data_IF_308780037807
#
_entry.id   IF_308780037807
#
_cell.length_a   1.000
_cell.length_b   1.000
_cell.length_c   1.000
_cell.angle_alpha   90.00
_cell.angle_beta   90.00
_cell.angle_gamma   90.00
#
_symmetry.space_group_name_H-M   'P 1'
#
loop_
_entity.id
_entity.type
_entity.pdbx_description
1 polymer ?
#
# COMPACT_ATOMS: atom_id res chain seq x y z
N UNK A 1 5.04 7.77 -6.86
CA UNK A 1 3.24 7.44 -6.83
C UNK A 1 2.32 7.94 -7.75
N UNK A 2 2.88 9.65 -7.84
CA UNK A 2 2.08 10.09 -8.86
C UNK A 2 2.24 9.72 -10.12
N UNK A 3 2.81 9.09 -11.23
CA UNK A 3 2.70 9.01 -12.17
C UNK A 3 1.91 7.27 -12.50
N UNK A 4 2.08 6.25 -11.48
CA UNK A 4 1.18 5.34 -11.34
C UNK A 4 -0.38 5.52 -10.95
N UNK A 5 -0.32 6.61 -10.19
CA UNK A 5 -1.72 7.24 -9.91
C UNK A 5 -2.58 7.90 -11.24
N UNK A 6 -1.46 8.59 -12.55
CA UNK A 6 -1.79 9.49 -13.63
C UNK A 6 -2.42 8.35 -14.75
N UNK A 7 -1.57 6.97 -14.68
CA UNK A 7 -1.80 6.04 -15.50
C UNK A 7 -3.13 5.35 -14.85
N UNK A 8 -3.25 5.00 -13.79
CA UNK A 8 -4.45 4.36 -12.98
C UNK A 8 -5.22 5.40 -13.57
N UNK A 9 -5.32 6.49 -13.35
CA UNK A 9 -6.71 7.34 -13.85
C UNK A 9 -7.29 6.95 -14.85
N UNK A 10 -6.09 7.55 -15.80
CA UNK A 10 -6.33 7.01 -17.41
C UNK A 10 -7.13 5.95 -18.09
N UNK A 11 -6.34 4.91 -17.47
CA UNK A 11 -7.24 3.27 -17.58
C UNK A 11 -8.59 3.11 -17.34
N UNK A 12 -8.78 3.89 -15.84
CA UNK A 12 -10.02 3.55 -15.05
C UNK A 12 -11.00 4.42 -16.33
N UNK A 13 -10.58 5.39 -16.63
CA UNK A 13 -11.40 6.29 -17.61
C UNK A 13 -11.39 5.69 -18.64
N UNK A 14 -10.84 5.16 -19.24
CA UNK A 14 -10.66 4.52 -20.51
C UNK A 14 -11.89 3.35 -20.76
N UNK A 15 -11.50 2.93 -19.94
CA UNK A 15 -12.34 1.34 -19.74
C UNK A 15 -13.32 1.19 -19.20
N UNK A 16 -14.17 2.37 -18.43
CA UNK A 16 -15.20 2.79 -18.28
C UNK A 16 -16.08 3.81 -19.32
N UNK A 17 -15.14 3.81 -20.12
CA UNK A 17 -15.56 5.19 -20.94
C UNK A 17 -16.57 6.36 -20.46
N UNK A 18 -15.52 6.95 -19.55
CA UNK A 18 -15.91 7.96 -18.49
C UNK A 18 -15.90 9.51 -19.25
N UNK A 19 -16.58 9.92 -19.52
CA UNK A 19 -16.84 11.46 -20.44
C UNK A 19 -16.88 12.50 -18.99
N UNK A 20 -16.26 13.63 -19.74
CA UNK A 20 -16.20 15.35 -18.72
C UNK A 20 -15.37 15.20 -17.98
N UNK A 21 -14.37 14.31 -17.99
CA UNK A 21 -12.78 14.55 -17.03
C UNK A 21 -11.85 14.72 -17.89
N UNK A 22 -11.79 14.84 -18.67
CA UNK A 22 -10.21 15.30 -20.07
C UNK A 22 -9.99 16.29 -18.79
N UNK A 23 -10.12 17.62 -19.06
CA UNK A 23 -10.00 18.41 -18.28
C UNK A 23 -8.78 18.17 -17.19
N UNK A 24 -9.67 17.58 -15.94
CA UNK A 24 -8.69 17.11 -14.95
C UNK A 24 -7.66 16.13 -15.20
N UNK A 25 -7.86 15.31 -15.94
CA UNK A 25 -6.93 14.35 -16.45
C UNK A 25 -5.93 15.15 -17.06
N UNK A 26 -5.75 15.93 -18.15
CA UNK A 26 -4.85 17.02 -18.87
C UNK A 26 -3.96 17.79 -17.65
N UNK A 27 -4.74 18.18 -16.82
CA UNK A 27 -4.04 19.03 -15.76
C UNK A 27 -2.98 18.33 -14.48
N UNK A 28 -3.14 16.99 -14.25
CA UNK A 28 -2.66 15.97 -14.08
C UNK A 28 -1.20 15.03 -15.21
N UNK A 29 -1.93 15.66 -16.04
CA UNK A 29 -0.56 15.08 -17.55
C UNK A 29 0.49 16.68 -17.43
N UNK A 30 0.06 17.83 -16.88
CA UNK A 30 0.66 18.75 -17.18
C UNK A 30 1.72 18.67 -15.74
N UNK A 31 0.77 18.42 -14.73
CA UNK A 31 1.61 18.40 -13.53
C UNK A 31 2.72 17.49 -13.73
N UNK A 32 2.52 16.80 -14.30
CA UNK A 32 3.74 15.32 -13.97
C UNK A 32 4.60 15.56 -15.22
N UNK A 33 4.35 16.57 -16.40
CA UNK A 33 5.28 16.71 -17.23
C UNK A 33 6.11 18.09 -16.71
N UNK A 34 5.51 18.74 -16.01
CA UNK A 34 6.69 19.99 -14.85
C UNK A 34 7.33 18.96 -14.18
N UNK A 35 6.58 17.95 -13.30
CA UNK A 35 8.04 17.05 -12.84
C UNK A 35 8.88 16.52 -13.49
N UNK A 36 8.85 16.14 -14.30
CA UNK A 36 10.05 15.67 -15.80
C UNK A 36 10.98 16.87 -16.21
N UNK A 37 11.28 18.08 -16.03
CA UNK A 37 11.94 19.32 -15.86
C UNK A 37 13.18 18.76 -15.11
N UNK A 38 14.39 18.67 -15.66
CA UNK A 38 15.58 18.33 -15.59
C UNK A 38 15.84 19.23 -14.08
N UNK A 39 15.53 19.89 -13.26
CA UNK A 39 15.69 20.70 -12.54
C UNK A 39 14.61 20.49 -11.65
N UNK A 40 13.58 19.32 -11.26
CA UNK A 40 12.32 18.94 -10.34
C UNK A 40 13.23 17.61 -9.89
N UNK A 41 12.86 16.65 -10.68
CA UNK A 41 12.96 15.53 -10.23
C UNK A 41 14.56 15.06 -9.78
N UNK A 42 15.13 15.83 -10.08
CA UNK A 42 16.80 15.38 -9.45
C UNK A 42 16.90 16.30 -8.38
N UNK A 43 15.85 17.63 -7.96
CA UNK A 43 16.30 18.17 -7.13
C UNK A 43 17.06 18.80 -7.16
N UNK A 44 17.52 19.95 -8.63
CA UNK A 44 18.29 20.70 -8.67
C UNK A 44 17.85 22.15 -8.05
N UNK A 45 16.60 22.25 -8.15
CA UNK A 45 15.89 23.78 -7.83
C UNK A 45 16.40 24.48 -6.80
N UNK A 46 15.63 25.39 -6.52
CA UNK A 46 15.71 26.13 -5.00
C UNK A 46 14.16 25.51 -4.31
N UNK A 47 14.62 25.73 -2.56
CA UNK A 47 13.63 25.11 -1.66
C UNK A 47 12.29 25.56 -1.92
N UNK A 48 11.96 26.67 -2.51
CA UNK A 48 10.85 27.69 -3.09
C UNK A 48 9.80 26.82 -4.26
N UNK A 49 10.59 26.27 -4.96
CA UNK A 49 10.78 25.76 -6.24
C UNK A 49 10.08 24.36 -6.16
N UNK A 50 10.64 23.72 -5.36
CA UNK A 50 10.55 22.15 -5.09
C UNK A 50 8.92 22.13 -4.24
N UNK A 51 8.74 23.28 -3.39
CA UNK A 51 7.72 23.28 -2.67
C UNK A 51 6.25 23.57 -3.59
N UNK A 52 6.94 25.18 -4.44
CA UNK A 52 5.58 24.76 -5.87
C UNK A 52 5.32 23.70 -6.06
N UNK A 53 6.82 22.80 -7.23
CA UNK A 53 6.02 21.69 -7.30
C UNK A 53 5.54 20.65 -6.56
N UNK A 54 5.84 20.30 -5.69
CA UNK A 54 4.61 19.58 -4.56
C UNK A 54 3.40 20.07 -4.51
N UNK A 55 3.52 20.98 -4.20
CA UNK A 55 1.72 21.70 -4.54
C UNK A 55 0.93 21.56 -6.02
N UNK A 56 1.66 21.75 -7.06
CA UNK A 56 1.33 21.57 -8.10
C UNK A 56 1.08 19.55 -8.47
N UNK A 57 1.90 18.88 -8.26
CA UNK A 57 1.99 17.54 -8.47
C UNK A 57 0.63 17.57 -7.49
N UNK A 58 0.60 17.60 -6.22
CA UNK A 58 -0.47 17.18 -5.21
C UNK A 58 -2.16 17.43 -5.64
N UNK A 59 -1.95 18.51 -6.47
CA UNK A 59 -3.29 19.44 -7.20
C UNK A 59 -3.72 17.93 -8.50
N UNK A 60 -2.74 17.79 -8.92
CA UNK A 60 -3.09 17.07 -10.06
C UNK A 60 -3.47 15.72 -9.70
N UNK A 61 -3.08 14.98 -8.68
CA UNK A 61 -3.32 13.58 -8.04
C UNK A 61 -4.66 13.91 -7.67
N UNK A 62 -4.75 15.02 -6.76
CA UNK A 62 -6.40 14.87 -6.09
C UNK A 62 -7.23 14.92 -7.53
N UNK A 63 -7.15 15.90 -8.43
CA UNK A 63 -7.71 15.70 -9.21
C UNK A 63 -7.92 13.91 -10.22
N UNK A 64 -6.85 13.32 -10.62
CA UNK A 64 -7.10 12.22 -10.57
C UNK A 64 -7.63 11.10 -10.10
N UNK A 65 -7.40 11.16 -8.56
CA UNK A 65 -7.87 10.56 -7.57
C UNK A 65 -9.54 10.49 -7.78
N UNK A 66 -10.08 11.29 -7.82
CA UNK A 66 -11.65 12.08 -8.35
C UNK A 66 -12.08 11.28 -9.52
N UNK A 67 -10.91 11.49 -11.10
CA UNK A 67 -11.68 10.71 -12.03
C UNK A 67 -11.65 9.47 -11.60
N UNK A 68 -11.14 8.86 -11.04
CA UNK A 68 -10.88 7.34 -10.59
C UNK A 68 -12.17 6.72 -10.01
N UNK A 69 -12.26 7.15 -8.94
CA UNK A 69 -13.90 7.57 -8.27
C UNK A 69 -14.87 7.46 -9.10
N UNK A 70 -15.14 8.44 -9.84
CA UNK A 70 -15.65 8.61 -11.33
C UNK A 70 -15.99 7.66 -11.84
N UNK A 71 -14.71 7.09 -12.27
CA UNK A 71 -14.87 5.77 -13.41
C UNK A 71 -15.18 4.69 -12.40
N UNK A 72 -14.66 3.85 -11.13
CA UNK A 72 -15.54 3.08 -10.34
C UNK A 72 -16.47 3.04 -9.82
N UNK A 73 -17.36 4.26 -9.70
CA UNK A 73 -18.48 4.46 -9.39
C UNK A 73 -19.66 4.10 -10.77
N UNK A 74 -19.01 4.59 -11.64
CA UNK A 74 -19.72 3.92 -12.79
C UNK A 74 -19.49 2.61 -13.28
N UNK A 75 -18.20 2.44 -13.23
CA UNK A 75 -17.96 0.61 -13.72
C UNK A 75 -18.93 0.04 -12.32
N UNK A 76 -18.84 0.08 -10.85
CA UNK A 76 -20.12 -0.52 -9.75
C UNK A 76 -21.49 -0.51 -10.77
N UNK A 77 -22.10 0.83 -10.99
CA UNK A 77 -22.72 0.55 -10.68
C UNK A 77 -23.56 0.34 -12.29
N UNK A 78 -22.75 0.03 -13.21
CA UNK A 78 -23.36 -0.95 -14.55
C UNK A 78 -24.58 -0.47 -14.64
N UNK A 79 -25.08 1.27 -15.08
CA UNK A 79 -25.92 1.23 -15.23
C UNK A 79 -27.33 1.81 -14.29
N UNK A 80 -27.10 1.04 -13.23
CA UNK A 80 -28.18 0.93 -12.13
C UNK A 80 -27.58 2.33 -11.08
N UNK A 81 -29.07 3.74 -10.88
CA UNK A 81 -28.30 4.52 -10.34
C UNK A 81 -28.70 4.67 -8.71
N UNK A 82 -28.94 3.31 -8.07
CA UNK A 82 -29.02 3.61 -6.41
C UNK A 82 -27.92 2.78 -5.76
N UNK A 83 -26.63 2.87 -6.52
CA UNK A 83 -25.19 2.66 -6.04
C UNK A 83 -24.71 4.15 -6.60
N UNK A 84 -25.07 5.05 -6.91
CA UNK A 84 -24.91 6.24 -7.21
C UNK A 84 -23.84 7.47 -6.23
N UNK A 85 -24.61 6.91 -4.45
CA UNK A 85 -24.69 7.92 -3.58
C UNK A 85 -23.11 7.99 -2.75
N UNK A 86 -22.55 6.97 -2.94
CA UNK A 86 -21.24 6.55 -1.60
C UNK A 86 -20.08 7.47 -2.50
N UNK A 87 -19.35 7.86 -1.06
CA UNK A 87 -18.42 8.68 -0.76
C UNK A 87 -17.43 7.73 -1.24
N UNK A 88 -16.69 7.90 -1.75
CA UNK A 88 -14.83 7.00 -1.94
C UNK A 88 -13.83 8.07 -1.16
N UNK A 89 -12.86 7.25 -0.65
CA UNK A 89 -11.88 8.05 -0.43
C UNK A 89 -10.42 7.40 -0.76
N UNK A 90 -9.05 7.97 -1.00
CA UNK A 90 -7.92 7.35 -1.44
C UNK A 90 -7.15 7.64 0.49
N UNK A 91 -6.41 6.70 0.99
CA UNK A 91 -5.71 6.77 1.83
C UNK A 91 -3.80 7.20 1.42
N UNK A 92 -3.59 8.10 1.16
CA UNK A 92 -2.67 8.70 0.40
C UNK A 92 -1.27 8.69 1.57
N UNK A 93 -1.88 8.67 2.67
CA UNK A 93 -0.38 8.52 4.05
C UNK A 93 -0.14 6.98 4.50
N UNK A 94 -0.30 5.98 3.49
CA UNK A 94 -0.11 4.78 4.35
C UNK A 94 1.02 4.41 4.65
N UNK A 95 1.73 5.11 3.79
CA UNK A 95 3.85 4.78 4.40
C UNK A 95 4.27 5.39 5.81
N UNK A 96 2.94 6.15 6.30
CA UNK A 96 2.77 6.49 7.64
C UNK A 96 2.02 5.89 8.33
N UNK A 97 1.56 4.69 8.29
CA UNK A 97 0.00 3.86 9.08
C UNK A 97 -0.71 4.53 9.02
N UNK A 98 -1.04 5.61 8.23
CA UNK A 98 -2.78 6.49 8.46
C UNK A 98 -3.24 6.64 7.56
N UNK A 99 -4.52 6.29 7.89
CA UNK A 99 -5.84 6.50 7.13
C UNK A 99 -7.18 6.61 7.76
N UNK A 100 -7.58 8.23 7.79
CA UNK A 100 -8.73 8.31 8.75
C UNK A 100 -10.06 7.16 8.40
N UNK A 101 -10.12 6.95 7.48
CA UNK A 101 -11.59 6.20 6.57
C UNK A 101 -11.48 4.62 7.60
N UNK A 102 -10.44 4.20 7.78
CA UNK A 102 -10.28 2.89 7.83
C UNK A 102 -9.81 2.50 9.36
N UNK A 103 -9.62 3.61 10.68
CA UNK A 103 -9.15 3.52 11.59
C UNK A 103 -10.92 3.33 12.78
N UNK A 104 -11.86 4.01 12.08
CA UNK A 104 -12.62 4.02 13.46
C UNK A 104 -14.40 3.16 13.35
N UNK A 105 -14.17 3.04 11.70
CA UNK A 105 -15.58 2.90 11.35
C UNK A 105 -15.33 0.77 10.53
N UNK A 106 -16.31 0.42 10.01
CA UNK A 106 -16.66 -0.88 9.14
C UNK A 106 -16.38 0.12 7.72
N UNK A 107 -16.08 -0.74 6.95
CA UNK A 107 -15.19 -0.09 5.63
C UNK A 107 -15.42 -1.07 4.24
N UNK A 108 -15.34 -0.48 3.05
CA UNK A 108 -15.55 -1.52 2.03
C UNK A 108 -13.95 -0.82 1.08
N UNK A 109 -13.62 -1.91 0.95
CA UNK A 109 -11.99 -1.48 0.08
C UNK A 109 -12.65 -2.14 -1.24
N UNK A 110 -12.05 -0.84 -1.89
CA UNK A 110 -12.56 -1.07 -3.76
C UNK A 110 -10.85 -1.24 -4.15
N UNK A 111 -9.88 -1.71 -4.26
CA UNK A 111 -8.54 -2.43 -4.61
C UNK A 111 -8.56 -2.61 -6.10
N UNK A 112 -8.22 -1.88 -7.11
CA UNK A 112 -8.18 -2.03 -8.58
C UNK A 112 -6.51 -2.34 -8.96
N UNK A 113 -6.35 -3.31 -10.03
CA UNK A 113 -4.97 -3.94 -10.70
C UNK A 113 -5.04 -3.54 -11.98
N UNK A 114 -4.07 -2.43 -12.11
CA UNK A 114 -3.62 -1.72 -13.07
C UNK A 114 -2.89 -2.80 -14.46
N UNK A 115 -1.99 -3.96 -13.79
CA UNK A 115 -1.37 -4.77 -14.64
C UNK A 115 -2.13 -5.50 -15.45
N UNK A 116 -2.47 -5.84 -16.53
CA UNK A 116 -2.34 -7.18 -17.82
C UNK A 116 -2.45 -8.45 -17.12
N UNK A 117 -2.00 -8.37 -15.80
CA UNK A 117 -1.99 -9.86 -15.25
C UNK A 117 -2.84 -10.17 -14.18
N UNK A 118 -2.77 -11.59 -13.84
CA UNK A 118 -3.32 -11.65 -12.58
C UNK A 118 -2.23 -10.89 -11.11
N UNK A 119 -2.69 -10.60 -10.30
CA UNK A 119 -2.02 -10.17 -8.90
C UNK A 119 -2.58 -10.68 -7.54
N UNK A 120 -1.57 -11.43 -7.02
CA UNK A 120 -2.00 -12.20 -5.58
C UNK A 120 -0.73 -10.62 -4.94
N UNK A 121 -1.19 -10.03 -3.52
CA UNK A 121 -0.61 -8.80 -3.26
C UNK A 121 -1.30 -8.62 -1.70
N UNK A 122 0.02 -8.25 -0.85
CA UNK A 122 -0.42 -8.14 0.36
C UNK A 122 -1.16 -6.85 0.62
N UNK A 123 -2.36 -6.65 1.22
CA UNK A 123 -2.97 -5.00 1.48
C UNK A 123 -2.60 -5.15 3.01
N UNK A 124 -2.20 -3.79 3.40
CA UNK A 124 -2.20 -3.85 4.41
C UNK A 124 -2.61 -2.19 4.77
N UNK A 125 -3.82 -1.96 5.62
CA UNK A 125 -4.72 -0.81 6.28
C UNK A 125 -4.47 -0.28 7.88
N UNK A 126 -3.76 0.41 8.09
CA UNK A 126 -4.38 1.15 9.19
C UNK A 126 -5.56 1.07 10.09
N UNK A 127 -5.78 0.33 11.13
CA UNK A 127 -7.04 0.33 11.90
C UNK A 127 -6.34 -0.05 13.22
N UNK A 128 -7.68 0.81 13.86
CA UNK A 128 -7.37 0.46 15.54
C UNK A 128 -7.17 -1.14 15.98
N UNK A 129 -6.82 -1.12 17.27
CA UNK A 129 -7.09 -2.59 18.16
C UNK A 129 -8.15 -3.22 18.11
N UNK A 130 -8.17 -4.46 17.34
CA UNK A 130 -9.30 -4.93 17.35
C UNK A 130 -9.58 -6.50 16.44
N UNK A 131 -10.35 -7.45 16.59
CA UNK A 131 -10.54 -8.70 15.52
C UNK A 131 -11.17 -8.28 14.52
N UNK A 132 -10.88 -8.38 13.24
CA UNK A 132 -11.16 -7.85 11.73
C UNK A 132 -11.98 -9.54 11.16
N UNK A 133 -12.71 -9.42 10.44
CA UNK A 133 -13.48 -10.05 9.75
C UNK A 133 -13.07 -9.28 7.82
N UNK A 134 -12.67 -10.18 7.01
CA UNK A 134 -12.21 -9.53 5.52
C UNK A 134 -13.29 -10.70 4.74
N UNK A 135 -14.32 -9.69 3.86
CA UNK A 135 -15.11 -10.79 3.29
C UNK A 135 -15.15 -10.19 1.81
N UNK A 136 -14.52 -11.06 1.03
CA UNK A 136 -14.74 -10.67 -0.32
C UNK A 136 -16.51 -10.23 -0.81
N UNK A 137 -16.50 -9.41 -1.71
CA UNK A 137 -17.82 -9.13 -2.08
C UNK A 137 -18.06 -9.88 -3.75
N UNK A 138 -17.25 -10.37 -3.63
CA UNK A 138 -17.49 -11.25 -5.28
C UNK A 138 -17.74 -12.42 -5.37
N UNK A 139 -17.11 -13.07 -3.80
CA UNK A 139 -17.36 -14.22 -3.99
C UNK A 139 -17.61 -15.00 -2.51
N UNK A 140 -17.82 -13.96 -1.40
CA UNK A 140 -19.05 -14.18 -0.66
C UNK A 140 -17.71 -15.19 0.29
N UNK A 141 -16.88 -14.92 0.27
CA UNK A 141 -15.82 -15.85 1.05
C UNK A 141 -15.01 -14.79 2.17
N UNK A 142 -15.06 -15.36 3.32
CA UNK A 142 -13.83 -15.03 4.38
C UNK A 142 -12.79 -15.10 3.77
N UNK A 143 -11.91 -13.98 4.13
CA UNK A 143 -10.46 -14.08 3.56
C UNK A 143 -9.39 -14.16 5.13
N UNK A 144 -8.77 -14.87 5.19
CA UNK A 144 -7.87 -14.87 6.69
C UNK A 144 -6.65 -13.28 6.52
N UNK A 145 -6.83 -13.10 7.30
CA UNK A 145 -6.42 -11.82 7.75
C UNK A 145 -5.68 -11.79 9.38
N UNK A 146 -4.59 -11.10 9.37
CA UNK A 146 -3.96 -10.86 10.35
C UNK A 146 -3.79 -9.28 11.08
N UNK A 147 -3.38 -9.31 12.27
CA UNK A 147 -2.82 -8.04 12.92
C UNK A 147 -1.55 -7.79 13.35
N UNK A 148 -0.79 -6.58 12.53
CA UNK A 148 0.41 -6.83 12.95
C UNK A 148 0.63 -5.57 13.46
N UNK A 149 1.23 -4.45 14.65
CA UNK A 149 1.40 -3.71 15.26
C UNK A 149 2.47 -2.46 14.83
N UNK A 150 1.74 -1.68 14.63
CA UNK A 150 2.50 -0.25 14.21
C UNK A 150 3.76 -0.13 15.23
N UNK A 151 4.93 0.09 14.28
CA UNK A 151 6.01 -0.35 15.32
C UNK A 151 5.78 1.36 15.95
N UNK A 152 6.72 1.30 17.11
CA UNK A 152 6.64 2.82 17.59
C UNK A 152 7.70 4.15 16.98
N UNK A 153 8.29 3.73 16.35
CA UNK A 153 9.10 4.82 15.51
C UNK A 153 8.33 5.11 14.04
N UNK A 154 7.44 4.50 13.73
CA UNK A 154 6.32 5.03 12.76
C UNK A 154 5.43 5.80 13.55
N UNK A 155 4.67 5.66 14.84
CA UNK A 155 3.48 6.18 15.29
C UNK A 155 4.11 7.61 16.13
N UNK A 156 5.76 7.55 16.18
CA UNK A 156 5.99 8.55 16.13
C UNK A 156 6.76 9.92 15.08
N UNK A 157 6.41 9.39 14.35
CA UNK A 157 6.73 10.37 12.66
C UNK A 157 5.93 11.10 13.39
N UNK A 158 6.84 12.42 12.95
CA UNK A 158 6.64 14.51 12.68
C UNK A 158 5.22 14.14 12.04
N UNK A 159 4.00 14.87 12.32
CA UNK A 159 3.15 15.25 11.26
C UNK A 159 2.34 13.54 11.23
N UNK A 160 2.04 12.71 11.51
CA UNK A 160 1.29 11.73 11.91
C UNK A 160 0.21 12.11 13.13
N UNK A 161 -1.47 12.18 12.37
CA UNK A 161 -2.40 12.61 13.07
C UNK A 161 -3.53 11.96 13.28
N UNK A 162 -3.15 10.54 13.15
CA UNK A 162 -4.01 9.57 12.66
C UNK A 162 -3.82 8.44 14.13
N UNK A 163 -4.94 7.82 14.49
CA UNK A 163 -4.78 7.24 16.22
C UNK A 163 -4.46 5.66 16.00
N UNK A 164 -4.36 5.20 14.48
CA UNK A 164 -4.22 3.63 13.84
C UNK A 164 -3.06 2.91 15.08
N UNK A 165 -3.55 1.99 15.53
CA UNK A 165 -2.66 1.05 16.47
C UNK A 165 -1.87 -0.10 15.78
N UNK A 166 -2.64 -0.47 14.78
CA UNK A 166 -2.34 -1.87 14.32
C UNK A 166 -2.88 -1.47 12.62
N UNK A 167 -1.90 -2.54 11.64
CA UNK A 167 -2.44 -2.75 10.37
C UNK A 167 -2.91 -4.08 10.07
N UNK A 168 -4.34 -4.40 9.58
CA UNK A 168 -4.69 -5.37 9.22
C UNK A 168 -3.96 -5.77 7.44
N UNK A 169 -3.87 -6.61 7.45
CA UNK A 169 -2.84 -7.35 6.49
C UNK A 169 -3.49 -8.62 6.08
N UNK A 170 -4.11 -8.65 4.79
CA UNK A 170 -4.29 -9.95 4.05
C UNK A 170 -3.98 -9.73 2.65
N UNK A 171 -3.79 -11.53 1.80
CA UNK A 171 -3.83 -10.99 0.73
C UNK A 171 -4.82 -11.00 -0.29
N UNK A 172 -5.10 -9.91 -1.31
CA UNK A 172 -5.68 -9.91 -2.25
C UNK A 172 -5.55 -10.43 -3.55
N UNK A 173 -6.54 -11.25 -3.92
CA UNK A 173 -5.92 -11.94 -5.65
C UNK A 173 -6.92 -10.99 -6.51
N UNK A 174 -6.19 -9.70 -7.14
CA UNK A 174 -6.95 -9.32 -8.08
C UNK A 174 -6.37 -9.71 -9.55
N UNK A 175 -8.30 -9.59 -10.38
CA UNK A 175 -7.98 -9.61 -12.10
C UNK A 175 -6.79 -8.48 -12.58
N UNK A 176 -6.70 -9.23 -13.67
CA UNK A 176 -5.96 -8.38 -14.66
C UNK A 176 -6.88 -6.94 -15.10
N UNK A 177 -6.14 -5.69 -15.03
CA UNK A 177 -6.85 -4.66 -15.34
C UNK A 177 -8.54 -4.52 -15.14
N UNK A 178 -8.40 -5.03 -13.41
CA UNK A 178 -9.88 -5.31 -13.03
C UNK A 178 -9.67 -5.24 -11.75
N UNK A 179 -10.74 -4.56 -10.60
CA UNK A 179 -10.92 -4.81 -9.35
C UNK A 179 -11.69 -5.80 -8.43
N UNK A 180 -11.57 -5.71 -6.91
CA UNK A 180 -12.25 -6.70 -6.79
C UNK A 180 -12.04 -5.55 -5.11
N UNK A 181 -13.71 -5.90 -4.26
CA UNK A 181 -14.09 -5.22 -3.42
C UNK A 181 -14.13 -6.06 -2.26
N UNK A 182 -13.79 -5.57 -0.97
CA UNK A 182 -13.79 -6.43 0.46
C UNK A 182 -14.62 -5.78 1.65
N UNK A 183 -15.32 -6.12 2.00
CA UNK A 183 -15.80 -5.78 3.63
C UNK A 183 -14.86 -6.14 4.48
N UNK A 184 -14.37 -4.87 5.53
CA UNK A 184 -13.63 -5.19 6.25
C UNK A 184 -15.21 -4.69 7.69
N UNK A 185 -15.37 -5.55 8.95
CA UNK A 185 -15.50 -5.64 9.93
C UNK A 185 -15.08 -5.78 11.08
N UNK A 186 -15.09 -4.82 12.32
CA UNK A 186 -14.76 -4.64 13.21
C UNK A 186 -15.55 -5.74 14.52
N UNK A 187 -15.05 -6.59 14.41
CA UNK A 187 -15.70 -7.68 15.35
C UNK A 187 -15.66 -7.42 17.54
N UNK A 188 -14.79 -7.03 17.25
CA UNK A 188 -14.19 -7.31 19.09
C UNK A 188 -13.08 -6.49 19.24
N UNK A 189 -13.20 -5.58 20.25
CA UNK A 189 -11.78 -4.19 20.34
C UNK A 189 -10.72 -4.76 21.11
N UNK A 190 -11.06 -5.85 21.77
CA UNK A 190 -9.98 -6.88 23.19
C UNK A 190 -9.43 -8.27 21.88
N UNK A 191 -8.01 -8.27 22.03
CA UNK A 191 -7.06 -8.68 21.68
C UNK A 191 -6.51 -9.15 23.25
N UNK A 192 -6.49 -10.11 23.76
CA UNK A 192 -5.42 -10.89 24.08
C UNK A 192 -4.37 -11.76 24.09
N UNK A 193 -3.91 -11.19 23.45
CA UNK A 193 -2.35 -12.15 22.24
C UNK A 193 -1.00 -11.71 23.75
N UNK A 194 -0.89 -12.63 23.64
CA UNK A 194 0.86 -12.76 24.42
C UNK A 194 1.52 -13.01 23.55
N UNK A 195 2.64 -12.35 22.62
CA UNK A 195 3.66 -13.38 22.01
C UNK A 195 4.70 -14.75 22.99
N UNK A 196 4.39 -15.32 22.92
CA UNK A 196 5.49 -16.50 23.51
C UNK A 196 5.93 -17.49 22.36
N UNK A 197 6.80 -17.15 21.95
CA UNK A 197 8.15 -18.32 21.51
C UNK A 197 8.86 -17.16 20.60
N UNK A 198 10.03 -18.31 20.34
CA UNK A 198 11.50 -17.74 19.67
C UNK A 198 10.45 -17.18 17.83
N UNK A 199 11.52 -16.53 17.53
CA UNK A 199 10.95 -15.67 16.44
C UNK A 199 11.94 -16.15 15.19
N UNK A 200 11.20 -17.37 14.83
CA UNK A 200 11.28 -17.69 13.48
C UNK A 200 10.69 -16.25 12.07
N UNK A 201 10.94 -16.44 11.17
CA UNK A 201 10.09 -15.74 10.12
C UNK A 201 10.47 -16.37 9.19
N UNK A 202 9.67 -17.42 8.86
CA UNK A 202 9.45 -18.40 7.73
C UNK A 202 7.77 -17.70 6.54
N UNK A 203 8.29 -17.80 5.41
CA UNK A 203 6.78 -17.90 4.52
C UNK A 203 7.68 -19.00 3.50
N UNK A 204 6.80 -19.54 2.44
CA UNK A 204 6.98 -20.79 1.50
C UNK A 204 8.09 -21.09 1.32
N UNK A 205 8.73 -20.02 0.80
CA UNK A 205 10.66 -19.84 0.30
C UNK A 205 11.87 -19.21 0.83
N UNK A 206 11.41 -18.78 1.98
CA UNK A 206 12.78 -18.50 2.75
C UNK A 206 12.36 -18.69 4.18
N UNK A 207 13.26 -19.30 5.13
CA UNK A 207 13.19 -18.99 6.46
C UNK A 207 14.15 -18.40 7.04
N UNK A 208 14.09 -17.32 7.85
CA UNK A 208 15.25 -16.23 8.52
C UNK A 208 15.13 -16.33 9.70
N UNK A 209 16.54 -16.72 10.66
CA UNK A 209 16.79 -16.98 11.69
C UNK A 209 17.17 -15.41 12.03
N UNK A 210 16.95 -14.85 12.78
CA UNK A 210 17.01 -13.59 13.39
C UNK A 210 18.06 -13.86 14.38
N UNK A 211 19.33 -13.26 14.50
CA UNK A 211 20.02 -13.32 15.78
C UNK A 211 20.34 -12.02 16.07
N UNK A 212 19.67 -11.46 17.04
CA UNK A 212 19.87 -10.56 18.01
C UNK A 212 21.57 -10.43 19.10
N UNK A 213 22.45 -9.24 18.46
CA UNK A 213 23.52 -9.01 19.53
C UNK A 213 23.48 -7.83 19.81
N UNK A 214 23.86 -7.74 20.80
CA UNK A 214 23.22 -5.73 21.49
C UNK A 214 23.73 -4.45 20.28
N UNK A 215 24.50 -4.77 19.70
CA UNK A 215 24.51 -4.10 18.76
C UNK A 215 24.57 -4.19 17.18
N UNK A 216 24.07 -5.50 16.75
CA UNK A 216 23.86 -5.75 15.19
C UNK A 216 22.93 -6.97 15.60
N UNK A 217 21.78 -6.52 14.85
CA UNK A 217 20.75 -7.95 14.00
C UNK A 217 21.31 -8.33 13.13
N UNK A 218 21.16 -9.74 13.28
CA UNK A 218 22.24 -10.76 12.28
C UNK A 218 21.04 -11.49 11.27
N UNK A 219 20.53 -11.65 10.32
CA UNK A 219 19.31 -12.17 9.16
C UNK A 219 19.92 -13.66 8.30
N UNK A 220 20.18 -14.55 9.34
CA UNK A 220 20.35 -15.69 8.57
C UNK A 220 19.20 -16.44 7.71
N UNK A 221 19.37 -15.86 6.05
CA UNK A 221 18.36 -16.16 5.36
C UNK A 221 18.50 -17.84 4.72
N UNK A 222 17.72 -18.58 5.28
CA UNK A 222 18.02 -19.90 4.86
C UNK A 222 16.83 -20.25 3.09
N UNK A 223 17.46 -20.74 2.06
CA UNK A 223 16.59 -20.75 0.69
C UNK A 223 15.86 -21.92 1.02
N UNK A 224 14.04 -22.57 1.10
CA UNK A 224 13.53 -23.57 0.88
C UNK A 224 12.80 -23.94 -0.41
N UNK A 225 13.65 -25.01 -1.18
CA UNK A 225 12.73 -25.71 -1.82
C UNK A 225 11.38 -26.39 -1.79
N UNK A 226 10.50 -26.42 -1.36
CA UNK A 226 9.42 -27.33 -1.37
C UNK A 226 8.80 -27.59 -2.72
N UNK A 227 9.82 -28.96 -3.23
CA UNK A 227 9.03 -30.27 -3.80
C UNK A 227 8.42 -30.64 -3.19
N UNK A 228 7.22 -31.02 -3.84
CA UNK A 228 5.83 -31.58 -3.50
C UNK A 228 5.97 -32.86 -3.32
N UNK A 229 6.46 -33.34 -2.04
CA UNK A 229 6.44 -34.67 -1.04
C UNK A 229 7.17 -34.25 0.31
N UNK A 230 6.80 -34.99 0.98
CA UNK A 230 7.60 -35.68 2.71
C UNK A 230 8.87 -35.83 2.43
N UNK A 231 9.60 -34.60 2.03
CA UNK A 231 11.37 -35.15 2.10
C UNK A 231 12.13 -34.09 3.19
N UNK A 232 12.76 -34.21 4.19
CA UNK A 232 13.67 -33.58 4.25
C UNK A 232 14.69 -32.26 3.58
N UNK A 233 14.23 -31.10 4.75
CA UNK A 233 15.53 -29.82 3.59
C UNK A 233 16.45 -30.23 2.87
N UNK A 234 17.17 -30.01 1.81
CA UNK A 234 18.20 -30.13 1.09
C UNK A 234 18.97 -28.60 1.01
N UNK A 235 19.75 -28.06 1.79
CA UNK A 235 19.70 -26.63 1.78
C UNK A 235 21.43 -26.70 0.74
N UNK A 236 21.16 -25.95 -0.36
CA UNK A 236 22.12 -26.30 -1.50
C UNK A 236 23.11 -25.02 -1.37
N UNK A 237 23.01 -24.17 -0.67
CA UNK A 237 24.12 -22.33 -0.94
C UNK A 237 23.98 -21.91 0.38
N UNK A 238 24.54 -21.65 1.10
CA UNK A 238 25.07 -20.93 2.48
C UNK A 238 25.54 -19.25 2.29
N UNK A 239 25.00 -18.42 2.34
CA UNK A 239 25.25 -16.98 1.46
C UNK A 239 25.04 -16.06 3.10
N UNK A 240 26.76 -15.37 3.66
CA UNK A 240 26.48 -14.53 4.74
C UNK A 240 26.69 -13.37 4.35
N UNK A 241 25.26 -12.36 4.28
CA UNK A 241 25.44 -11.23 3.50
C UNK A 241 24.99 -10.43 5.01
N UNK A 242 25.38 -8.88 5.08
CA UNK A 242 25.25 -8.02 5.45
C UNK A 242 24.98 -6.68 5.32
N UNK A 243 23.75 -6.45 5.86
CA UNK A 243 22.92 -4.64 5.39
C UNK A 243 23.50 -3.97 6.60
N UNK A 244 24.36 -2.56 6.04
CA UNK A 244 24.98 -1.45 7.12
C UNK A 244 24.32 -0.39 6.70
N UNK A 245 24.20 0.50 7.44
CA UNK A 245 24.29 1.98 7.09
C UNK A 245 25.32 2.73 7.75
N UNK A 246 25.81 3.57 6.39
CA UNK A 246 26.50 4.23 6.44
C UNK A 246 26.57 5.83 5.54
N UNK A 247 27.16 7.11 6.23
CA UNK A 247 26.82 8.20 5.19
C UNK A 247 28.38 8.34 5.07
N UNK A 248 28.72 9.65 3.41
CA UNK A 248 29.65 10.46 3.94
C UNK A 248 29.59 11.76 4.37
N UNK A 249 30.45 12.41 4.97
CA UNK A 249 30.94 13.71 5.48
C UNK A 249 30.84 14.77 3.91
N UNK A 250 30.08 15.78 4.02
CA UNK A 250 30.33 16.23 3.19
C UNK A 250 31.32 17.05 3.05
N UNK A 251 32.37 17.42 2.27
CA UNK A 251 33.70 18.26 2.91
C UNK A 251 33.68 19.63 1.93
N UNK A 252 33.02 21.15 2.97
CA UNK A 252 32.55 21.92 2.46
C UNK A 252 33.94 22.80 1.89
N UNK A 253 35.38 22.06 0.83
CA UNK A 253 35.93 23.09 0.79
C UNK A 253 35.87 23.31 -0.56
N UNK A 254 35.40 24.33 -1.18
CA UNK A 254 34.96 25.71 -2.30
C UNK A 254 35.48 26.61 -2.03
#
# INVERSE_FOLDING_TARGET
>A
MGNNLLQVSKQLATVTHLEGYEKELEYFREAMGVMQHHDAVTGTEKQLVADDYARILYAGMQQGTNVSFQALRKWRSSGNSEFASENMYTCMQLNISMCLYTEDENFVLAIYNPLSQKVVSPIRVPVQQGKYSVVDLTDGNEIASQIVPIPESVQKIPGRRGNATDELVFFASLPPLGYKTYTVKRNSKNINQQPTGEVSIDNEVFTYLLTYLPTYLFIHMLLCEKHMSYQPMRVKNHFRISQLFYYYHYNNKL
#
